data_IF_462146247929
#
_entry.id   IF_462146247929
#
_cell.length_a   1.000
_cell.length_b   1.000
_cell.length_c   1.000
_cell.angle_alpha   90.00
_cell.angle_beta   90.00
_cell.angle_gamma   90.00
#
_symmetry.space_group_name_H-M   'P 1'
#
loop_
_entity.id
_entity.type
_entity.pdbx_description
1 polymer ?
#
# COMPACT_ATOMS: atom_id res chain seq x y z
N UNK A 1 16.62 -18.34 -2.47
CA UNK A 1 16.34 -18.54 -3.91
C UNK A 1 15.05 -19.15 -3.70
N UNK A 2 13.72 -18.81 -4.42
CA UNK A 2 12.89 -19.35 -4.76
C UNK A 2 13.05 -18.99 -6.22
N UNK A 3 12.99 -20.22 -7.22
CA UNK A 3 12.81 -19.87 -8.32
C UNK A 3 11.15 -19.92 -8.39
N UNK A 4 10.54 -19.13 -9.30
CA UNK A 4 9.10 -19.06 -9.39
C UNK A 4 8.97 -19.87 -11.14
N UNK A 5 9.70 -20.44 -11.51
CA UNK A 5 9.23 -21.36 -12.90
C UNK A 5 9.56 -22.48 -12.94
N UNK A 6 8.90 -23.25 -13.47
CA UNK A 6 9.50 -24.64 -13.39
C UNK A 6 10.56 -25.12 -13.82
N UNK A 7 11.59 -26.30 -13.32
CA UNK A 7 12.58 -26.82 -14.00
C UNK A 7 12.24 -26.39 -15.14
N UNK A 8 13.18 -26.41 -16.28
CA UNK A 8 12.56 -26.45 -17.59
C UNK A 8 12.06 -25.45 -18.20
N UNK A 9 11.51 -23.91 -17.79
CA UNK A 9 11.16 -23.34 -18.48
C UNK A 9 12.75 -22.73 -19.71
N UNK A 10 11.64 -23.01 -20.75
CA UNK A 10 12.75 -22.16 -21.75
C UNK A 10 13.10 -20.53 -22.01
N UNK A 11 12.83 -19.84 -20.78
CA UNK A 11 13.10 -18.67 -20.54
C UNK A 11 12.97 -18.38 -18.85
N UNK A 12 14.76 -18.61 -19.17
CA UNK A 12 15.82 -18.81 -18.37
C UNK A 12 15.80 -16.99 -18.24
N UNK A 13 14.78 -16.05 -18.10
CA UNK A 13 15.02 -14.74 -18.34
C UNK A 13 15.62 -14.55 -16.93
N UNK A 14 17.26 -13.73 -17.36
CA UNK A 14 17.92 -13.60 -16.64
C UNK A 14 17.63 -11.86 -15.74
N UNK A 15 17.30 -11.25 -16.43
CA UNK A 15 17.15 -9.69 -16.78
C UNK A 15 15.14 -9.54 -16.87
N UNK A 16 14.86 -8.01 -16.49
CA UNK A 16 13.66 -8.24 -16.34
C UNK A 16 13.33 -7.39 -17.45
N UNK A 17 14.42 -6.85 -18.34
CA UNK A 17 14.37 -6.52 -19.88
C UNK A 17 13.85 -7.18 -21.04
N UNK A 18 14.01 -8.56 -20.55
CA UNK A 18 13.52 -9.52 -21.41
C UNK A 18 12.25 -9.81 -21.69
N UNK A 19 11.10 -9.44 -20.55
CA UNK A 19 10.18 -9.73 -20.28
C UNK A 19 9.30 -8.46 -21.42
N UNK A 20 9.63 -7.54 -21.20
CA UNK A 20 9.30 -6.65 -21.86
C UNK A 20 9.60 -6.71 -23.59
N UNK A 21 10.64 -7.17 -23.98
CA UNK A 21 10.65 -7.38 -25.66
C UNK A 21 9.54 -8.76 -25.81
N UNK A 22 9.14 -9.26 -25.69
CA UNK A 22 8.17 -10.31 -26.28
C UNK A 22 6.83 -10.17 -27.03
N UNK A 23 7.02 -10.55 -28.13
CA UNK A 23 5.69 -9.74 -28.82
C UNK A 23 4.53 -10.60 -28.48
N UNK A 24 3.40 -10.19 -28.68
CA UNK A 24 2.08 -10.64 -28.13
C UNK A 24 1.46 -12.18 -28.72
N UNK A 25 2.38 -12.35 -29.73
CA UNK A 25 2.70 -14.29 -30.49
C UNK A 25 3.63 -15.37 -29.64
N UNK A 26 4.80 -14.70 -29.22
CA UNK A 26 5.14 -14.99 -28.23
C UNK A 26 4.53 -15.42 -26.71
N UNK A 27 3.99 -14.48 -26.15
CA UNK A 27 3.06 -14.49 -25.20
C UNK A 27 1.95 -15.13 -25.49
N UNK A 28 1.44 -15.55 -26.22
CA UNK A 28 0.27 -16.28 -26.67
C UNK A 28 0.81 -17.53 -26.41
N UNK A 29 1.34 -18.11 -27.66
CA UNK A 29 2.03 -19.45 -27.27
C UNK A 29 2.69 -20.10 -25.88
N UNK A 30 3.27 -19.23 -25.56
CA UNK A 30 3.47 -19.21 -23.61
C UNK A 30 2.93 -19.77 -23.01
N UNK A 31 1.83 -19.01 -22.95
CA UNK A 31 0.40 -19.15 -22.02
C UNK A 31 -0.21 -20.38 -22.63
N UNK A 32 -0.09 -20.47 -23.58
CA UNK A 32 -0.88 -22.01 -24.81
C UNK A 32 -0.38 -23.05 -24.39
N UNK A 33 0.94 -23.34 -23.88
CA UNK A 33 1.78 -24.72 -24.05
C UNK A 33 1.94 -24.80 -22.23
N UNK A 34 1.27 -24.13 -21.53
CA UNK A 34 1.41 -24.38 -19.95
C UNK A 34 0.34 -24.51 -19.62
N UNK A 35 -0.40 -25.57 -19.32
CA UNK A 35 -1.50 -26.45 -18.46
C UNK A 35 -0.90 -25.88 -16.86
N UNK A 36 -1.69 -24.58 -16.77
CA UNK A 36 -1.87 -24.26 -15.11
C UNK A 36 -2.46 -25.25 -14.28
N UNK A 37 -1.45 -25.59 -13.55
CA UNK A 37 -2.44 -26.54 -12.26
C UNK A 37 -3.21 -25.60 -11.21
N UNK A 38 -4.33 -25.38 -11.54
CA UNK A 38 -5.72 -25.23 -10.79
C UNK A 38 -5.84 -24.72 -9.15
N UNK A 39 -4.78 -26.00 -9.03
CA UNK A 39 -4.61 -26.33 -7.02
C UNK A 39 -3.92 -25.15 -6.82
N UNK A 40 -3.01 -24.12 -7.32
CA UNK A 40 -2.19 -22.80 -6.83
C UNK A 40 -3.17 -21.73 -7.07
N UNK A 41 -2.92 -20.84 -5.96
CA UNK A 41 -3.99 -19.70 -5.42
C UNK A 41 -3.05 -18.87 -6.34
N UNK A 42 -2.64 -18.57 -7.01
CA UNK A 42 -2.05 -17.68 -8.18
C UNK A 42 -2.87 -17.55 -9.76
N UNK A 43 -3.60 -18.74 -10.07
CA UNK A 43 -4.08 -18.80 -11.53
C UNK A 43 -5.32 -18.44 -11.75
N UNK A 44 -5.90 -17.60 -9.94
CA UNK A 44 -7.29 -16.87 -10.80
C UNK A 44 -7.38 -15.77 -10.88
N UNK A 45 -6.07 -14.56 -10.49
CA UNK A 45 -6.14 -13.47 -11.30
C UNK A 45 -5.52 -13.03 -12.31
N UNK A 46 -5.10 -14.34 -12.76
CA UNK A 46 -4.34 -14.65 -14.22
C UNK A 46 -5.50 -14.71 -15.12
N UNK A 47 -6.15 -16.01 -14.73
CA UNK A 47 -7.28 -16.34 -15.53
C UNK A 47 -8.15 -15.34 -15.71
N UNK A 48 -8.73 -14.39 -14.90
CA UNK A 48 -9.24 -13.34 -15.41
C UNK A 48 -8.96 -12.01 -15.69
N UNK A 49 -7.55 -12.06 -15.96
CA UNK A 49 -6.92 -11.03 -17.18
C UNK A 49 -6.77 -11.87 -18.59
N UNK A 50 -6.95 -13.10 -18.91
CA UNK A 50 -7.04 -13.95 -19.76
C UNK A 50 -8.42 -13.89 -20.18
N UNK A 51 -9.26 -13.76 -19.70
CA UNK A 51 -10.58 -13.96 -20.34
C UNK A 51 -11.20 -12.65 -20.29
N UNK A 52 -10.44 -11.45 -19.94
CA UNK A 52 -10.74 -10.22 -20.64
C UNK A 52 -10.42 -10.12 -22.13
N UNK A 53 -11.10 -9.55 -22.86
CA UNK A 53 -10.45 -9.20 -24.48
C UNK A 53 -9.53 -8.79 -24.63
N UNK A 54 -8.74 -9.23 -25.43
CA UNK A 54 -7.68 -8.96 -26.03
C UNK A 54 -7.35 -7.04 -25.87
N UNK A 55 -8.00 -6.70 -26.25
CA UNK A 55 -8.05 -5.31 -26.33
C UNK A 55 -7.69 -4.54 -25.06
N UNK A 56 -8.43 -5.24 -23.85
CA UNK A 56 -8.11 -4.76 -22.20
C UNK A 56 -6.45 -5.23 -21.96
N UNK A 57 -6.04 -6.40 -22.36
CA UNK A 57 -4.77 -6.43 -22.29
C UNK A 57 -4.07 -5.32 -22.79
N UNK A 58 -4.37 -5.30 -24.11
CA UNK A 58 -3.33 -4.62 -24.65
C UNK A 58 -3.23 -2.83 -24.60
N UNK A 59 -4.54 -2.57 -24.00
CA UNK A 59 -4.32 -1.39 -23.74
C UNK A 59 -3.46 -1.36 -22.26
N UNK A 60 -3.85 -2.19 -21.22
CA UNK A 60 -3.22 -2.36 -19.85
C UNK A 60 -1.76 -2.65 -20.43
N UNK A 61 -0.99 -3.07 -21.47
CA UNK A 61 0.29 -3.39 -21.44
C UNK A 61 1.30 -1.73 -22.40
N UNK A 62 -0.09 -1.02 -23.46
CA UNK A 62 -0.19 0.49 -23.54
C UNK A 62 0.41 1.41 -22.53
N UNK A 63 -0.39 0.95 -21.51
CA UNK A 63 -0.48 1.70 -20.25
C UNK A 63 0.89 1.77 -19.74
N UNK A 64 1.64 0.63 -19.44
CA UNK A 64 2.61 -0.13 -18.94
C UNK A 64 3.90 0.64 -19.69
N UNK A 65 3.82 0.49 -20.52
CA UNK A 65 5.08 1.01 -21.98
C UNK A 65 4.60 2.81 -22.14
N UNK A 66 3.55 3.57 -21.63
CA UNK A 66 3.62 4.92 -21.61
C UNK A 66 3.70 5.30 -20.14
N UNK A 67 3.97 4.10 -19.04
CA UNK A 67 4.28 5.15 -17.78
C UNK A 67 5.52 5.50 -17.94
N UNK A 68 6.46 5.56 -18.11
CA UNK A 68 7.54 6.27 -18.35
C UNK A 68 7.98 6.98 -18.85
N UNK A 69 6.72 7.75 -19.89
CA UNK A 69 6.99 8.93 -20.15
C UNK A 69 6.59 10.22 -19.23
N UNK A 70 5.83 10.16 -18.74
CA UNK A 70 5.29 11.29 -17.74
C UNK A 70 5.32 10.96 -16.05
N UNK A 71 6.53 10.47 -15.53
CA UNK A 71 7.19 10.39 -14.62
C UNK A 71 5.89 9.07 -13.74
N UNK A 72 5.67 8.28 -14.05
CA UNK A 72 5.11 7.23 -13.84
C UNK A 72 5.78 6.39 -14.19
N UNK A 73 6.03 5.29 -12.37
CA UNK A 73 6.59 4.32 -13.10
C UNK A 73 5.80 2.94 -12.50
N UNK A 74 6.35 2.05 -13.09
CA UNK A 74 5.63 0.64 -12.79
C UNK A 74 6.57 -0.71 -12.20
N UNK A 75 6.39 -0.82 -11.23
CA UNK A 75 6.90 -2.24 -10.61
C UNK A 75 6.44 -3.28 -9.98
N UNK A 76 6.55 -4.14 -11.23
CA UNK A 76 6.32 -5.63 -11.34
C UNK A 76 6.36 -6.33 -9.72
N UNK A 77 5.78 -7.39 -9.94
CA UNK A 77 5.54 -8.71 -8.44
C UNK A 77 6.87 -9.22 -8.74
N UNK A 78 7.35 -9.90 -9.92
CA UNK A 78 8.43 -10.18 -10.30
C UNK A 78 9.48 -9.31 -10.35
N UNK A 79 9.55 -7.64 -10.17
CA UNK A 79 11.00 -7.52 -9.91
C UNK A 79 11.58 -7.69 -8.27
N UNK A 80 12.80 -7.92 -8.49
CA UNK A 80 13.65 -8.01 -6.87
C UNK A 80 13.50 -7.32 -6.11
N UNK A 81 12.98 -5.78 -6.46
CA UNK A 81 12.53 -4.73 -6.03
C UNK A 81 11.63 -4.76 -4.97
N UNK A 82 10.59 -5.46 -5.63
CA UNK A 82 8.87 -5.38 -4.99
C UNK A 82 9.34 -5.97 -3.52
N UNK A 83 8.54 -4.91 -2.51
CA UNK A 83 8.48 -5.22 -1.22
C UNK A 83 7.94 -6.81 -0.70
N UNK A 84 8.74 -6.96 -0.43
CA UNK A 84 9.14 -8.14 0.00
C UNK A 84 7.97 -8.52 1.53
N UNK A 85 7.26 -7.93 2.38
CA UNK A 85 6.27 -8.09 2.99
C UNK A 85 4.73 -7.99 2.20
N UNK A 86 4.40 -6.45 1.60
CA UNK A 86 3.58 -6.64 0.15
C UNK A 86 3.67 -8.31 -0.87
N UNK A 87 4.81 -8.80 -1.33
CA UNK A 87 4.90 -10.36 -1.63
C UNK A 87 4.35 -11.67 -1.28
N UNK A 88 3.94 -11.08 0.73
CA UNK A 88 3.45 -12.28 0.90
C UNK A 88 2.30 -12.27 1.46
N UNK A 89 1.60 -11.33 1.25
CA UNK A 89 0.18 -11.12 1.54
C UNK A 89 -0.87 -12.41 0.50
N UNK A 90 -1.92 -12.91 0.67
CA UNK A 90 -2.72 -13.77 -0.14
C UNK A 90 -3.29 -13.48 -1.19
N UNK A 91 -3.31 -11.77 -1.40
CA UNK A 91 -3.91 -11.51 -2.76
C UNK A 91 -3.04 -10.45 -2.91
N UNK A 92 -1.37 -10.16 -3.21
CA UNK A 92 -0.47 -9.48 -3.66
C UNK A 92 -1.00 -8.77 -5.19
N UNK A 93 -0.71 -7.09 -5.08
CA UNK A 93 -0.51 -6.56 -6.47
C UNK A 93 0.47 -7.28 -7.15
N UNK A 94 -0.33 -7.60 -8.60
CA UNK A 94 0.85 -8.18 -9.84
C UNK A 94 1.53 -7.10 -10.34
N UNK A 95 1.24 -6.15 -9.96
CA UNK A 95 2.12 -4.69 -10.18
C UNK A 95 1.79 -3.52 -9.48
N UNK A 96 2.62 -2.10 -9.78
CA UNK A 96 2.18 -0.96 -8.99
C UNK A 96 2.80 0.39 -9.76
N UNK A 97 1.76 0.96 -9.95
CA UNK A 97 2.21 2.63 -10.46
C UNK A 97 2.47 3.11 -9.50
N UNK A 98 3.35 3.73 -9.94
CA UNK A 98 4.09 4.68 -8.84
C UNK A 98 4.46 6.10 -9.61
N UNK A 99 4.32 6.91 -8.74
CA UNK A 99 5.08 8.26 -8.77
C UNK A 99 6.08 9.23 -7.59
N UNK A 100 7.02 9.46 -7.63
CA UNK A 100 7.77 9.82 -6.80
C UNK A 100 8.98 8.88 -6.62
N UNK A 101 9.67 9.03 -5.45
CA UNK A 101 10.74 7.93 -5.12
C UNK A 101 10.20 6.62 -4.70
N UNK A 102 10.78 5.50 -5.18
CA UNK A 102 10.39 4.27 -5.38
C UNK A 102 11.34 3.88 -4.42
N UNK A 103 12.73 4.49 -3.46
CA UNK A 103 13.05 3.75 -2.98
C UNK A 103 12.54 3.83 -1.48
N UNK A 104 11.61 4.61 -1.20
CA UNK A 104 10.70 4.71 0.00
C UNK A 104 10.72 2.99 0.39
N UNK A 105 10.00 2.04 -0.50
CA UNK A 105 9.74 0.92 -0.27
C UNK A 105 11.06 0.11 0.03
N UNK A 106 12.15 0.66 -0.05
CA UNK A 106 13.27 -0.35 0.85
C UNK A 106 13.25 0.19 2.44
N UNK A 107 12.47 1.07 2.88
CA UNK A 107 12.73 1.47 4.42
C UNK A 107 11.35 1.14 4.92
N UNK A 108 12.13 0.81 6.49
CA UNK A 108 10.96 0.77 7.42
C UNK A 108 9.56 0.75 7.48
N UNK A 109 8.56 0.35 7.12
CA UNK A 109 7.65 0.93 6.66
C UNK A 109 6.21 0.99 8.02
N UNK A 110 5.63 1.59 8.58
CA UNK A 110 4.38 1.86 9.82
C UNK A 110 3.09 2.54 9.00
N UNK A 111 2.29 1.60 8.88
CA UNK A 111 0.93 1.94 8.42
C UNK A 111 0.22 2.71 9.52
N UNK A 112 -0.30 4.24 9.56
CA UNK A 112 -1.04 5.17 10.35
C UNK A 112 -2.31 5.06 9.38
N UNK A 113 -3.60 4.83 9.95
CA UNK A 113 -5.02 4.91 9.58
C UNK A 113 -5.61 5.02 10.67
N UNK A 114 -6.85 6.01 10.05
CA UNK A 114 -7.89 5.64 11.51
C UNK A 114 -9.15 6.91 10.45
N UNK A 115 -10.06 7.72 11.74
CA UNK A 115 -11.13 7.95 10.86
C UNK A 115 -11.30 9.54 9.75
N UNK A 116 -12.04 9.12 9.50
CA UNK A 116 -11.93 10.56 8.40
C UNK A 116 -12.90 12.06 8.74
N UNK A 117 -13.36 11.73 10.23
CA UNK A 117 -14.14 12.57 11.38
C UNK A 117 -13.55 12.35 12.68
N UNK A 118 -12.11 12.59 12.43
CA UNK A 118 -10.94 12.53 13.70
C UNK A 118 -11.29 13.55 14.68
N UNK A 119 -10.97 13.47 15.99
CA UNK A 119 -10.91 14.62 16.76
C UNK A 119 -9.71 15.36 16.48
N UNK A 120 -9.58 16.45 16.94
CA UNK A 120 -8.26 17.64 16.68
C UNK A 120 -6.75 17.18 17.75
N UNK A 121 -7.65 16.03 18.52
CA UNK A 121 -6.58 15.79 19.58
C UNK A 121 -5.64 14.45 18.53
N UNK A 122 -6.34 13.45 18.11
CA UNK A 122 -6.33 12.38 17.30
C UNK A 122 -6.01 12.45 16.10
N UNK A 123 -6.12 13.71 15.45
CA UNK A 123 -5.44 14.29 14.09
C UNK A 123 -4.18 14.98 14.74
N UNK A 124 -3.47 15.39 15.80
CA UNK A 124 -2.74 15.87 15.81
C UNK A 124 -1.62 14.59 16.59
N UNK A 125 -2.09 13.84 17.56
CA UNK A 125 -1.51 12.91 17.41
C UNK A 125 -0.89 11.99 16.31
N UNK A 126 -1.42 11.76 15.50
CA UNK A 126 -0.97 10.98 14.39
C UNK A 126 -0.60 11.68 13.34
N UNK A 127 -0.20 13.21 13.45
CA UNK A 127 1.10 14.02 13.07
C UNK A 127 2.32 13.81 13.73
N UNK A 128 2.04 13.75 15.28
CA UNK A 128 2.92 13.68 16.26
C UNK A 128 3.68 12.27 16.35
N UNK A 129 3.03 11.40 16.24
CA UNK A 129 3.34 10.14 16.00
C UNK A 129 4.28 9.84 14.28
N UNK A 130 3.87 10.71 13.57
CA UNK A 130 4.30 9.84 11.90
C UNK A 130 5.55 11.27 11.65
N UNK A 131 5.44 12.38 13.15
CA UNK A 131 7.23 12.75 13.06
C UNK A 131 8.00 12.11 13.52
N UNK A 132 8.02 11.49 14.45
CA UNK A 132 8.50 10.79 15.49
C UNK A 132 9.14 9.38 14.47
N UNK A 133 8.20 9.07 14.28
CA UNK A 133 8.50 7.62 13.07
C UNK A 133 9.51 8.27 11.66
N UNK A 134 9.50 9.50 10.92
CA UNK A 134 10.47 9.81 10.26
C UNK A 134 11.57 10.13 11.12
N UNK A 135 11.73 10.51 12.12
CA UNK A 135 13.09 11.27 12.87
C UNK A 135 13.55 9.89 13.41
N UNK A 136 12.96 8.63 13.77
CA UNK A 136 13.50 7.68 13.70
C UNK A 136 14.01 6.79 12.38
N UNK A 137 13.62 7.02 11.59
CA UNK A 137 13.97 6.61 10.50
C UNK A 137 13.19 5.83 9.40
N UNK A 138 11.89 5.69 9.99
CA UNK A 138 10.78 4.69 9.15
C UNK A 138 10.22 5.82 8.19
N UNK A 139 9.56 5.09 7.92
CA UNK A 139 8.60 5.46 6.73
C UNK A 139 7.14 5.19 7.10
N UNK A 140 6.48 6.12 6.76
CA UNK A 140 4.81 6.12 6.99
C UNK A 140 3.87 6.04 5.70
N UNK A 141 3.04 4.75 6.23
CA UNK A 141 2.18 4.23 5.03
C UNK A 141 0.88 5.02 5.26
N UNK A 142 -0.02 5.02 4.14
CA UNK A 142 -1.49 5.58 4.80
C UNK A 142 -2.12 5.67 3.74
N UNK A 143 -3.24 5.76 3.32
CA UNK A 143 -4.32 5.33 2.33
C UNK A 143 -5.02 7.05 1.68
N UNK A 144 -4.23 8.16 2.37
CA UNK A 144 -4.78 9.69 1.82
C UNK A 144 -5.97 10.19 1.86
N UNK A 145 -7.02 9.44 2.95
CA UNK A 145 -8.01 9.81 2.81
C UNK A 145 -7.98 11.35 4.18
N UNK A 146 -9.30 11.81 3.99
CA UNK A 146 -9.56 13.43 5.21
C UNK A 146 -8.92 12.68 7.16
N UNK A 147 -8.50 13.53 7.27
CA UNK A 147 -8.45 13.12 8.81
C UNK A 147 -7.12 12.79 9.18
N UNK A 148 -7.15 11.04 9.99
CA UNK A 148 -5.88 10.66 10.32
C UNK A 148 -5.03 10.52 9.57
N UNK A 149 -5.25 10.04 7.97
CA UNK A 149 -4.35 9.49 7.18
C UNK A 149 -3.55 10.94 6.50
N UNK A 150 -4.69 12.21 6.47
CA UNK A 150 -4.08 13.12 6.06
C UNK A 150 -3.00 13.99 7.16
N UNK A 151 -3.34 13.76 8.59
CA UNK A 151 -2.04 14.06 9.73
C UNK A 151 -0.93 13.55 9.82
N UNK A 152 -1.64 12.12 9.02
CA UNK A 152 -0.31 11.14 9.22
C UNK A 152 0.58 11.41 8.14
N UNK A 153 0.17 11.95 7.46
CA UNK A 153 1.31 12.13 5.76
C UNK A 153 1.78 13.92 5.89
N UNK A 154 0.71 15.02 6.77
CA UNK A 154 1.86 15.75 6.94
C UNK A 154 3.09 15.66 7.85
N UNK A 155 2.77 14.92 9.08
CA UNK A 155 3.74 14.58 10.00
C UNK A 155 4.81 13.76 9.25
N UNK A 156 5.25 13.11 7.94
CA UNK A 156 6.07 12.72 7.86
C UNK A 156 6.60 13.22 6.66
N UNK A 157 6.86 14.26 6.86
CA UNK A 157 8.08 15.42 6.45
C UNK A 157 9.11 15.92 7.45
N UNK A 158 10.72 15.33 7.77
CA UNK A 158 11.61 16.09 8.04
C UNK A 158 11.84 17.15 8.55
N UNK A 159 12.58 17.60 9.03
CA UNK A 159 13.31 18.83 9.66
C UNK A 159 14.08 19.51 7.87
N UNK A 160 14.15 18.57 7.13
CA UNK A 160 14.82 19.32 5.38
C UNK A 160 13.69 19.03 4.45
N UNK A 161 12.55 19.37 4.87
CA UNK A 161 10.94 18.88 4.38
C UNK A 161 10.89 18.15 3.00
N UNK A 162 12.09 16.99 3.59
CA UNK A 162 11.81 15.79 2.80
C UNK A 162 10.72 14.82 3.01
N UNK A 163 10.21 13.86 2.21
CA UNK A 163 8.75 13.24 2.31
C UNK A 163 9.14 12.04 2.36
N UNK A 164 8.92 11.42 4.29
CA UNK A 164 9.05 10.20 4.34
C UNK A 164 7.80 9.28 4.22
N UNK A 165 6.69 9.67 3.21
CA UNK A 165 5.62 8.82 3.41
C UNK A 165 5.29 7.41 2.00
N UNK A 166 4.59 7.18 1.91
CA UNK A 166 3.44 6.63 1.47
C UNK A 166 2.48 6.64 0.94
N UNK A 167 2.24 7.26 -0.14
CA UNK A 167 0.43 7.79 -0.13
C UNK A 167 0.09 6.47 -1.10
N UNK A 168 -1.00 5.26 -0.66
CA UNK A 168 -1.59 4.22 -1.31
C UNK A 168 -3.31 4.90 -1.66
N UNK A 169 -3.04 4.78 -3.21
CA UNK A 169 -4.12 5.40 -3.84
C UNK A 169 -5.26 4.44 -4.23
N UNK A 170 -6.72 4.51 -4.23
CA UNK A 170 -7.70 3.59 -4.99
C UNK A 170 -8.09 3.68 -5.94
N UNK A 171 -7.69 4.66 -6.60
CA UNK A 171 -8.12 5.25 -8.24
C UNK A 171 -6.02 4.73 -8.64
N UNK A 172 -5.72 5.21 -10.08
CA UNK A 172 -5.02 5.50 -10.42
C UNK A 172 -3.98 6.30 -10.26
N UNK A 173 -2.39 6.72 -10.40
CA UNK A 173 -1.52 7.55 -9.41
C UNK A 173 -1.53 8.97 -10.17
N UNK A 174 -2.69 9.22 -11.26
CA UNK A 174 -2.35 10.39 -11.65
C UNK A 174 -4.03 10.91 -11.36
N UNK A 175 -4.56 10.08 -10.41
CA UNK A 175 -6.23 10.52 -10.39
C UNK A 175 -5.78 10.69 -8.27
N UNK A 176 -5.22 12.23 -7.57
CA UNK A 176 -4.93 12.23 -6.28
C UNK A 176 -5.84 12.89 -5.94
N UNK A 177 -6.82 11.49 -5.10
CA UNK A 177 -8.00 12.00 -4.62
C UNK A 177 -7.72 11.63 -3.01
N UNK A 178 -8.67 12.16 -2.28
CA UNK A 178 -9.52 13.28 -2.50
C UNK A 178 -8.81 14.37 -2.61
N UNK A 179 -9.93 15.49 -3.60
CA UNK A 179 -8.98 16.41 -4.00
C UNK A 179 -8.36 17.94 -3.48
N UNK A 180 -9.52 17.80 -1.87
CA UNK A 180 -8.70 18.56 -0.69
C UNK A 180 -7.08 18.26 -0.28
N UNK A 181 -6.56 16.98 -0.63
CA UNK A 181 -5.62 16.36 -0.48
C UNK A 181 -4.32 16.71 -1.89
N UNK A 182 -4.77 16.76 -2.77
CA UNK A 182 -4.21 16.87 -4.18
C UNK A 182 -2.54 18.00 -3.67
N UNK A 183 -2.53 19.20 -3.47
CA UNK A 183 -1.98 19.58 -2.67
C UNK A 183 -0.86 18.93 -2.50
N UNK A 184 -1.35 17.97 -1.24
CA UNK A 184 -0.39 17.60 -0.08
C UNK A 184 0.43 16.41 -0.74
N UNK A 185 -0.33 15.42 -1.73
CA UNK A 185 0.27 14.46 -2.96
C UNK A 185 1.73 14.62 -3.63
N UNK A 186 1.07 15.74 -4.31
CA UNK A 186 2.34 17.06 -5.14
C UNK A 186 2.91 17.25 -4.31
N UNK A 187 3.06 17.94 -3.12
CA UNK A 187 4.42 18.37 -2.32
C UNK A 187 4.71 16.68 -2.08
N UNK A 188 4.14 15.33 -1.41
CA UNK A 188 4.65 14.26 -1.23
C UNK A 188 5.77 13.77 -2.43
N UNK A 189 5.54 14.28 -3.74
CA UNK A 189 6.20 13.58 -4.73
C UNK A 189 7.42 14.19 -4.68
N UNK A 190 6.60 16.12 -4.86
CA UNK A 190 8.21 16.31 -5.76
C UNK A 190 9.30 16.33 -4.00
N UNK A 191 8.74 16.31 -2.83
CA UNK A 191 9.94 16.22 -1.60
C UNK A 191 10.22 14.77 -1.67
N UNK A 192 10.28 14.00 -2.53
CA UNK A 192 10.82 13.12 -2.75
C UNK A 192 10.10 11.57 -1.59
N UNK A 193 8.87 11.86 -1.31
CA UNK A 193 8.14 10.66 -1.09
C UNK A 193 7.70 9.67 -2.18
N UNK A 194 6.25 8.95 -2.08
CA UNK A 194 5.81 8.05 -2.94
C UNK A 194 4.82 7.75 -2.66
N UNK A 195 3.61 7.51 -4.25
CA UNK A 195 2.90 7.77 -4.27
C UNK A 195 2.20 6.11 -5.28
N UNK A 196 1.72 5.71 -4.85
CA UNK A 196 1.68 4.19 -5.40
C UNK A 196 0.10 3.74 -5.85
N UNK A 197 -0.04 2.91 -6.47
CA UNK A 197 -1.66 1.99 -6.96
C UNK A 197 -1.41 0.96 -7.59
N UNK A 198 -1.92 -0.15 -7.64
CA UNK A 198 -2.38 -1.67 -8.55
C UNK A 198 -3.37 -1.06 -9.77
N UNK A 199 -3.98 0.23 -9.69
CA UNK A 199 -4.92 0.50 -10.43
C UNK A 199 -4.48 1.09 -11.93
N UNK A 200 -4.43 1.26 -12.91
CA UNK A 200 -4.28 2.07 -13.92
C UNK A 200 -4.30 3.45 -13.97
N UNK A 201 -3.19 3.99 -14.56
CA UNK A 201 -3.98 5.30 -15.45
C UNK A 201 -5.18 6.06 -15.77
N UNK A 202 -5.47 6.90 -15.23
CA UNK A 202 -6.68 7.54 -15.68
C UNK A 202 -8.24 6.70 -14.99
N UNK A 203 -7.94 5.94 -13.89
CA UNK A 203 -8.84 5.05 -13.36
C UNK A 203 -9.28 5.98 -12.39
N UNK A 204 -10.42 6.52 -11.91
CA UNK A 204 -11.19 6.57 -10.92
C UNK A 204 -12.03 6.51 -9.95
N UNK A 205 -11.64 5.93 -8.75
CA UNK A 205 -11.80 4.95 -7.97
C UNK A 205 -13.01 4.77 -7.43
N UNK A 206 -13.51 3.78 -7.19
CA UNK A 206 -15.12 3.28 -6.95
C UNK A 206 -14.97 3.13 -5.38
N UNK A 207 -16.55 3.48 -4.95
CA UNK A 207 -15.98 3.02 -3.08
C UNK A 207 -15.60 1.26 -2.86
N UNK A 208 -16.02 0.76 -3.57
CA UNK A 208 -14.91 -0.75 -3.34
C UNK A 208 -13.83 -1.01 -3.33
N UNK A 209 -13.28 0.02 -4.19
CA UNK A 209 -11.69 -0.11 -4.56
C UNK A 209 -10.92 0.17 -2.98
N UNK A 210 -11.58 1.53 -2.42
CA UNK A 210 -11.24 1.83 -0.88
C UNK A 210 -10.92 0.86 -0.04
N UNK A 211 -11.58 -0.24 0.21
CA UNK A 211 -10.99 -1.27 1.28
C UNK A 211 -10.38 -2.52 0.41
N UNK A 212 -10.57 -2.69 -0.58
CA UNK A 212 -9.49 -3.09 -1.91
C UNK A 212 -8.50 -3.17 -1.39
N UNK A 213 -7.65 -1.58 -1.67
CA UNK A 213 -6.83 -0.90 -1.65
C UNK A 213 -5.98 -1.09 0.00
N UNK A 214 -6.68 -1.15 0.68
CA UNK A 214 -6.50 -1.46 2.57
C UNK A 214 -5.26 -2.42 2.66
N UNK A 215 -5.44 -3.26 2.22
CA UNK A 215 -4.76 -4.95 2.26
C UNK A 215 -3.20 -4.13 1.96
N UNK A 216 -3.13 -3.81 0.50
CA UNK A 216 -1.70 -2.72 0.19
C UNK A 216 -0.93 -2.36 1.03
N UNK A 217 -1.68 -1.20 2.03
CA UNK A 217 -1.56 -0.01 2.99
C UNK A 217 -0.85 -0.93 4.30
N UNK A 218 -1.38 -2.69 4.88
CA UNK A 218 -1.53 -3.29 5.65
C UNK A 218 -0.12 -4.34 5.43
N UNK A 219 -0.03 -4.33 4.10
CA UNK A 219 0.67 -5.23 3.41
C UNK A 219 1.96 -4.90 2.98
N UNK A 220 2.30 -3.64 2.86
CA UNK A 220 3.86 -2.63 3.24
C UNK A 220 4.72 -2.73 4.25
N UNK A 221 3.74 -2.83 5.73
CA UNK A 221 3.65 -2.01 6.93
C UNK A 221 4.40 -3.52 7.66
N UNK A 222 5.24 -3.58 8.36
CA UNK A 222 5.31 -4.43 9.78
C UNK A 222 4.33 -4.38 10.39
N UNK A 223 4.01 -3.01 11.04
CA UNK A 223 2.92 -2.80 11.70
C UNK A 223 1.85 -1.74 10.99
N UNK A 224 0.39 -1.59 11.69
CA UNK A 224 -0.52 -0.74 11.46
C UNK A 224 -1.15 -0.28 12.65
N UNK A 225 -0.89 0.86 13.13
CA UNK A 225 -1.48 1.84 14.04
C UNK A 225 -3.09 2.68 13.27
N UNK A 226 -3.84 2.25 14.68
CA UNK A 226 -5.31 2.79 14.38
C UNK A 226 -5.15 3.97 15.44
N UNK A 227 -5.26 5.14 14.55
CA UNK A 227 -5.49 6.55 15.59
C UNK A 227 -6.73 6.43 15.87
N UNK A 228 -7.52 6.57 15.62
CA UNK A 228 -8.88 6.88 15.82
C UNK A 228 -10.27 6.14 15.21
N UNK A 229 -10.92 4.82 16.10
CA UNK A 229 -11.55 4.00 14.85
C UNK A 229 -13.25 4.04 15.57
N UNK A 230 -14.11 4.23 15.05
CA UNK A 230 -15.54 3.60 15.20
C UNK A 230 -15.19 2.00 15.13
N UNK A 231 -16.49 1.41 16.11
CA UNK A 231 -16.39 -0.41 15.46
C UNK A 231 -16.29 -0.57 14.74
N UNK A 232 -17.64 0.08 13.60
CA UNK A 232 -17.69 -0.48 12.21
C UNK A 232 -17.23 0.60 11.07
N UNK A 233 -15.80 0.96 11.24
CA UNK A 233 -15.01 1.59 9.88
C UNK A 233 -14.05 0.97 9.43
N UNK A 234 -13.83 1.54 8.28
CA UNK A 234 -12.33 1.35 7.53
C UNK A 234 -10.97 1.00 8.34
N UNK A 235 -11.24 1.64 8.99
CA UNK A 235 -9.57 1.51 9.75
C UNK A 235 -9.65 0.29 10.62
N UNK A 236 -10.73 0.16 11.16
CA UNK A 236 -11.34 -1.66 11.87
C UNK A 236 -10.88 -2.75 10.49
N UNK A 237 -11.10 -2.35 9.77
CA UNK A 237 -11.24 -3.36 8.59
C UNK A 237 -9.55 -3.02 7.83
N UNK A 238 -8.94 -1.96 8.13
CA UNK A 238 -7.52 -2.20 7.70
C UNK A 238 -6.27 -3.19 9.15
N UNK A 239 -7.38 -3.18 10.22
CA UNK A 239 -7.10 -4.15 11.16
C UNK A 239 -6.61 -5.13 10.77
N UNK A 240 -8.10 -5.45 10.82
CA UNK A 240 -8.05 -7.01 10.56
C UNK A 240 -7.50 -7.49 9.28
N UNK A 241 -7.28 -7.01 8.37
CA UNK A 241 -6.30 -7.01 6.97
C UNK A 241 -5.09 -7.40 7.42
N UNK A 242 -4.29 -6.17 8.61
CA UNK A 242 -2.99 -6.61 8.86
C UNK A 242 -2.62 -7.96 9.89
N UNK A 243 -3.81 -7.62 10.70
CA UNK A 243 -3.68 -9.54 11.36
C UNK A 243 -3.85 -10.36 10.68
N UNK A 244 -4.87 -10.91 9.62
CA UNK A 244 -4.72 -11.59 9.34
C UNK A 244 -3.74 -12.04 8.01
N UNK A 245 -2.66 -11.18 7.72
CA UNK A 245 -0.86 -10.69 6.97
C UNK A 245 -0.07 -10.84 7.68
N UNK A 246 -0.41 -10.94 9.45
CA UNK A 246 0.46 -11.44 10.22
C UNK A 246 1.16 -10.13 10.59
N UNK A 247 1.12 -8.97 10.82
CA UNK A 247 1.07 -7.94 11.18
C UNK A 247 0.94 -7.43 12.41
N UNK A 248 1.43 -6.76 12.79
CA UNK A 248 1.44 -6.26 14.50
C UNK A 248 0.00 -5.05 14.02
N UNK A 249 -0.93 -5.11 15.12
CA UNK A 249 -1.74 -4.14 15.06
C UNK A 249 -1.92 -3.39 16.42
N UNK A 250 -1.96 -2.10 16.42
CA UNK A 250 -1.58 -1.39 17.82
C UNK A 250 -2.66 0.05 17.55
N UNK A 251 -3.12 0.59 18.78
CA UNK A 251 -3.97 1.08 18.74
C UNK A 251 -4.15 2.44 19.63
N UNK A 252 -4.00 3.72 19.39
CA UNK A 252 -3.79 4.87 20.25
C UNK A 252 -5.09 5.02 21.07
N UNK A 253 -5.30 5.04 22.11
CA UNK A 253 -6.25 5.09 22.86
C UNK A 253 -6.20 6.20 24.26
N UNK A 254 -6.29 7.52 24.18
CA UNK A 254 -5.83 7.88 24.98
C UNK A 254 -6.78 8.14 26.30
N UNK A 255 -8.09 7.87 26.42
CA UNK A 255 -8.83 7.68 27.69
C UNK A 255 -9.85 6.04 27.21
N UNK A 256 -10.36 5.97 27.98
CA UNK A 256 -11.42 4.86 27.72
C UNK A 256 -12.90 5.34 28.08
N UNK A 257 -14.12 5.01 27.56
CA UNK A 257 -15.22 5.18 27.63
C UNK A 257 -15.24 6.33 26.49
N UNK A 258 -14.76 7.01 25.50
CA UNK A 258 -14.98 7.89 24.36
C UNK A 258 -15.58 6.81 23.17
N UNK A 259 -16.61 7.44 22.49
CA UNK A 259 -17.88 6.34 21.73
C UNK A 259 -16.56 6.50 20.30
N UNK A 260 -16.17 7.48 20.03
CA UNK A 260 -15.32 7.65 18.84
C UNK A 260 -14.18 6.27 18.91
N UNK A 261 -13.71 6.18 20.01
CA UNK A 261 -12.94 5.24 20.23
C UNK A 261 -13.18 3.42 20.40
N UNK A 262 -14.46 3.52 20.41
CA UNK A 262 -14.91 1.96 20.55
C UNK A 262 -14.47 0.87 19.35
N UNK A 263 -13.72 1.48 18.57
CA UNK A 263 -13.13 0.23 17.66
C UNK A 263 -11.88 -0.20 17.94
N UNK A 264 -11.29 1.17 18.79
CA UNK A 264 -10.24 0.93 19.45
C UNK A 264 -9.83 0.10 20.80
N UNK A 265 -11.04 0.46 21.51
CA UNK A 265 -11.00 -0.62 22.83
C UNK A 265 -11.31 -1.88 22.66
N UNK A 266 -12.28 -2.06 21.22
CA UNK A 266 -12.75 -3.42 20.76
C UNK A 266 -11.05 -4.32 20.41
N UNK A 267 -10.19 -3.69 20.10
CA UNK A 267 -9.22 -4.37 19.51
C UNK A 267 -8.31 -4.44 20.44
N UNK A 268 -8.00 -3.30 21.56
CA UNK A 268 -7.62 -3.75 23.14
C UNK A 268 -7.75 -4.81 23.62
N UNK A 269 -8.92 -4.87 23.95
CA UNK A 269 -9.76 -5.99 24.45
C UNK A 269 -9.08 -7.42 23.74
N UNK A 270 -9.01 -7.03 22.34
CA UNK A 270 -8.77 -8.36 21.25
C UNK A 270 -7.52 -8.79 22.00
N UNK A 271 -6.36 -8.07 22.38
CA UNK A 271 -5.24 -8.29 23.16
C UNK A 271 -4.58 -6.92 22.08
N UNK A 272 -4.63 -6.44 20.90
CA UNK A 272 -3.75 -4.71 20.55
C UNK A 272 -3.16 -4.35 21.52
N UNK A 273 -1.51 -3.83 21.43
CA UNK A 273 -1.00 -2.73 22.48
C UNK A 273 -1.71 -1.57 22.13
N UNK A 274 -2.16 -1.18 23.31
CA UNK A 274 -2.00 0.76 23.25
C UNK A 274 -1.92 1.35 24.15
N UNK A 275 -1.88 2.82 23.28
CA UNK A 275 -0.51 4.00 23.51
C UNK A 275 -1.61 5.08 23.57
N UNK A 276 -1.34 6.30 25.16
CA UNK A 276 -2.16 7.18 24.89
C UNK A 276 -1.83 8.33 24.29
N UNK A 277 -0.66 8.45 23.77
CA UNK A 277 0.91 9.70 23.00
C UNK A 277 1.77 9.07 22.31
N UNK A 278 1.88 9.89 21.25
CA UNK A 278 3.24 9.41 20.11
C UNK A 278 4.51 9.38 21.13
N UNK A 279 4.74 10.02 22.35
CA UNK A 279 5.88 9.82 22.78
C UNK A 279 5.56 8.46 23.64
N UNK A 280 4.31 7.91 24.40
CA UNK A 280 4.45 6.54 25.04
C UNK A 280 4.50 5.33 24.27
N UNK A 281 4.21 5.73 22.71
CA UNK A 281 4.51 4.72 21.98
C UNK A 281 5.90 4.40 21.83
N UNK A 282 6.86 5.39 21.34
CA UNK A 282 8.20 5.26 21.54
C UNK A 282 8.83 4.59 22.60
N UNK A 283 8.35 4.51 23.94
CA UNK A 283 8.61 4.38 25.30
C UNK A 283 8.62 2.94 25.32
N UNK A 284 7.72 1.96 25.03
CA UNK A 284 6.93 0.69 24.81
C UNK A 284 8.36 -0.35 24.35
N UNK A 285 8.80 -0.78 25.51
CA UNK A 285 9.97 -1.82 24.68
C UNK A 285 9.18 -3.10 24.25
N UNK A 286 9.64 -2.98 22.66
CA UNK A 286 9.43 -4.02 21.70
C UNK A 286 10.49 -5.33 21.82
N UNK A 287 9.81 -6.19 22.96
CA UNK A 287 10.56 -7.34 22.43
C UNK A 287 10.91 -8.05 21.65
#
# INVERSE_FOLDING_TARGET
>A
TYRWFPPNSPLELSNSEDITKLSTDEWSDYLGKHEFDDSKVWTKPFHKLLDSSRDVLLKELSYIADASSDEIGYLSICDPNYPYLLRQIKDPPLGLFYRGNIQRLDSPAIAIVGSRKASSDALLEAQNLANILVHEGGVVVSGGAIGCDTSAHFGAFDDFERSLTIAVMAGGVDRLLPRCNDALFRKVITQGGLVISERLRGTDPRPRDFPIRNRIISGLSSRTIIMQAAQRSGAIATANLALAQGRDVMVYLPRLGDIRFLGNESLRDAGAPSFSSAEAYFQMKWE
#
